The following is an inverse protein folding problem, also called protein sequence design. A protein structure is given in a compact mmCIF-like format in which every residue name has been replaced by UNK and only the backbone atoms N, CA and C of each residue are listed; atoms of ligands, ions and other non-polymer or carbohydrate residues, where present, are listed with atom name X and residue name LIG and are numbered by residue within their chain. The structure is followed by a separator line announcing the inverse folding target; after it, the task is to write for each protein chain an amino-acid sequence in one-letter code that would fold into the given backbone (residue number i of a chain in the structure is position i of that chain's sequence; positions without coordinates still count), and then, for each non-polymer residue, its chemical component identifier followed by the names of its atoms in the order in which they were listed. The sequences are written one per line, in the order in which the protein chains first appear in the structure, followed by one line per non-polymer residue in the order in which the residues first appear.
data_IF_944109155922
#
_entry.id   IF_944109155922
#
_cell.length_a   1.000
_cell.length_b   1.000
_cell.length_c   1.000
_cell.angle_alpha   90.00
_cell.angle_beta   90.00
_cell.angle_gamma   90.00
#
_symmetry.space_group_name_H-M   'P 1'
#
loop_
_entity.id
_entity.type
_entity.pdbx_description
1 polymer ?
#
# COMPACT_ATOMS: atom_id res chain seq x y z
N UNK A 1 28.51 12.40 -11.80
CA UNK A 1 27.36 12.40 -13.11
C UNK A 1 26.68 13.64 -12.76
N UNK A 2 25.88 14.64 -13.65
CA UNK A 2 25.39 15.95 -13.13
C UNK A 2 24.33 16.02 -12.02
N UNK A 3 24.22 16.06 -11.00
CA UNK A 3 23.02 16.55 -10.32
C UNK A 3 22.41 17.56 -10.99
N UNK A 4 21.67 16.89 -11.73
CA UNK A 4 21.06 17.84 -13.22
C UNK A 4 19.30 17.64 -12.45
N UNK A 5 19.06 16.26 -12.27
CA UNK A 5 17.66 15.21 -12.60
C UNK A 5 17.44 14.04 -11.45
N UNK A 6 16.13 14.23 -11.12
CA UNK A 6 15.98 13.77 -10.04
C UNK A 6 16.43 12.02 -10.45
N UNK A 7 15.95 11.28 -9.52
CA UNK A 7 16.81 9.59 -9.44
C UNK A 7 15.43 8.85 -10.41
N UNK A 8 14.02 8.89 -10.10
CA UNK A 8 13.21 8.01 -10.27
C UNK A 8 12.57 8.86 -11.89
N UNK A 9 12.39 9.31 -12.08
CA UNK A 9 11.81 10.29 -12.94
C UNK A 9 12.43 10.86 -14.17
N UNK A 10 14.01 11.58 -13.27
CA UNK A 10 14.44 12.21 -14.12
C UNK A 10 13.71 13.51 -14.88
N UNK A 11 13.06 14.14 -13.31
CA UNK A 11 12.55 15.59 -14.00
C UNK A 11 14.08 16.66 -13.29
N UNK A 12 14.31 17.75 -14.12
CA UNK A 12 15.12 18.38 -14.55
C UNK A 12 15.15 19.32 -13.60
N UNK A 13 15.98 19.51 -13.21
CA UNK A 13 16.73 20.71 -11.85
C UNK A 13 17.37 22.27 -12.42
N UNK A 14 16.55 22.97 -11.66
CA UNK A 14 17.11 24.31 -11.97
C UNK A 14 18.56 24.35 -11.32
N UNK A 15 19.38 25.14 -12.55
CA UNK A 15 20.86 25.12 -12.08
C UNK A 15 20.75 26.30 -10.78
N UNK A 16 22.22 26.50 -10.42
CA UNK A 16 22.35 27.33 -9.36
C UNK A 16 22.39 28.59 -9.91
N UNK A 17 22.38 29.63 -8.91
CA UNK A 17 22.06 31.11 -9.57
C UNK A 17 21.24 31.85 -9.75
N UNK A 18 20.28 31.21 -9.92
CA UNK A 18 18.57 31.73 -10.04
C UNK A 18 18.10 32.32 -8.92
N UNK A 19 18.70 33.32 -8.00
CA UNK A 19 18.47 34.05 -6.97
C UNK A 19 17.87 33.24 -5.52
N UNK A 20 18.49 31.64 -5.93
CA UNK A 20 17.74 30.75 -4.57
C UNK A 20 16.97 30.01 -4.49
N UNK A 21 15.54 30.37 -5.90
CA UNK A 21 14.33 29.31 -5.74
C UNK A 21 14.64 28.19 -6.42
N UNK A 22 15.86 27.85 -6.88
CA UNK A 22 16.46 26.44 -6.87
C UNK A 22 16.14 25.67 -6.25
N UNK A 23 16.72 26.31 -4.38
CA UNK A 23 16.53 25.37 -3.70
C UNK A 23 15.08 25.01 -3.42
N UNK A 24 14.11 25.78 -2.79
CA UNK A 24 12.98 25.43 -3.27
C UNK A 24 12.19 24.51 -3.44
N UNK A 25 12.35 25.03 -5.43
CA UNK A 25 12.26 24.48 -6.10
C UNK A 25 12.58 22.84 -6.74
N UNK A 26 13.61 22.83 -6.57
CA UNK A 26 14.21 21.42 -6.65
C UNK A 26 13.68 20.55 -5.81
N UNK A 27 13.77 20.54 -4.62
CA UNK A 27 13.42 19.88 -3.13
C UNK A 27 11.82 19.70 -3.49
N UNK A 28 10.97 20.23 -4.01
CA UNK A 28 9.95 20.37 -4.25
C UNK A 28 9.71 18.98 -5.35
N UNK A 29 10.51 19.54 -6.72
CA UNK A 29 10.93 18.22 -7.51
C UNK A 29 11.07 16.62 -6.93
N UNK A 30 12.54 16.88 -5.79
CA UNK A 30 12.61 15.57 -5.88
C UNK A 30 11.60 14.81 -4.80
N UNK A 31 10.69 15.38 -3.97
CA UNK A 31 9.72 15.11 -3.43
C UNK A 31 9.18 14.74 -3.98
N UNK A 32 8.26 15.39 -4.78
CA UNK A 32 7.23 14.46 -6.64
C UNK A 32 7.76 13.69 -6.95
N UNK A 33 9.08 13.23 -7.27
CA UNK A 33 9.92 12.34 -7.73
C UNK A 33 9.58 10.95 -6.82
N UNK A 34 9.90 11.00 -5.39
CA UNK A 34 9.13 10.13 -4.56
C UNK A 34 7.88 9.67 -4.62
N UNK A 35 6.90 10.83 -4.83
CA UNK A 35 5.54 10.93 -4.62
C UNK A 35 4.83 10.44 -5.76
N UNK A 36 5.00 10.75 -7.09
CA UNK A 36 4.77 10.49 -8.08
C UNK A 36 5.10 8.58 -8.02
N UNK A 37 3.85 8.05 -8.60
CA UNK A 37 3.63 6.42 -8.24
C UNK A 37 4.65 5.85 -7.07
N UNK A 38 4.22 6.16 -6.18
CA UNK A 38 5.16 5.64 -4.80
C UNK A 38 5.73 4.56 -5.04
N UNK A 39 6.86 3.82 -4.58
CA UNK A 39 6.83 2.77 -4.47
C UNK A 39 7.61 2.46 -3.43
N UNK A 40 8.24 1.40 -2.52
CA UNK A 40 8.87 1.33 -2.07
C UNK A 40 9.54 -0.46 -1.99
N UNK A 41 10.63 -0.75 -0.79
CA UNK A 41 11.36 -2.12 -1.19
C UNK A 41 10.29 -2.60 -0.14
N UNK A 42 10.66 -1.94 1.09
CA UNK A 42 9.60 -2.62 1.89
C UNK A 42 8.89 -2.03 3.04
N UNK A 43 7.87 -2.03 3.50
CA UNK A 43 7.33 -1.72 4.61
C UNK A 43 7.19 -2.34 5.90
N UNK A 44 7.30 -1.41 6.85
CA UNK A 44 7.74 -1.28 8.29
C UNK A 44 9.14 -1.61 8.71
N UNK A 45 10.23 -1.22 8.02
CA UNK A 45 11.40 -1.40 8.78
C UNK A 45 11.67 0.13 9.51
N UNK A 46 12.48 -0.29 10.86
CA UNK A 46 12.54 0.17 11.67
C UNK A 46 14.27 0.58 11.45
N UNK A 47 15.04 0.38 10.88
CA UNK A 47 16.43 0.70 10.31
C UNK A 47 16.78 0.63 9.03
N UNK A 48 17.63 2.31 8.93
CA UNK A 48 17.80 2.41 7.72
C UNK A 48 18.76 1.25 6.87
N UNK A 49 18.47 1.07 5.61
CA UNK A 49 19.62 0.10 4.50
C UNK A 49 20.72 1.32 4.96
N UNK A 50 22.28 -0.02 4.93
CA UNK A 50 23.19 0.75 5.18
C UNK A 50 23.52 1.19 3.83
N UNK A 51 23.23 0.46 2.46
CA UNK A 51 23.68 0.64 1.19
C UNK A 51 22.43 1.47 0.17
N UNK A 52 21.61 1.91 0.28
CA UNK A 52 20.34 1.84 -0.44
C UNK A 52 20.89 2.96 -1.77
N UNK A 53 20.59 2.20 -3.32
CA UNK A 53 20.99 3.22 -4.52
C UNK A 53 19.65 4.45 -4.60
N UNK A 54 20.44 5.61 -5.32
CA UNK A 54 19.57 6.24 -5.29
C UNK A 54 18.21 6.33 -5.63
N UNK A 55 16.86 6.57 -5.45
CA UNK A 55 15.72 6.60 -6.20
C UNK A 55 15.28 5.78 -5.61
N UNK A 56 15.33 4.53 -4.48
CA UNK A 56 15.04 3.69 -3.80
C UNK A 56 14.28 4.29 -2.34
N UNK A 57 13.48 3.88 -1.98
CA UNK A 57 12.38 4.12 -0.54
C UNK A 57 11.90 2.83 0.04
N UNK A 58 11.33 3.43 1.33
CA UNK A 58 11.08 2.26 1.77
C UNK A 58 9.96 3.13 2.70
N UNK A 59 8.75 2.28 3.66
CA UNK A 59 7.71 2.66 4.29
C UNK A 59 8.52 2.33 5.43
N UNK A 60 8.42 3.25 6.70
CA UNK A 60 9.23 3.34 8.08
C UNK A 60 8.41 2.67 8.69
N UNK A 61 8.96 1.74 9.42
CA UNK A 61 8.09 1.16 10.91
C UNK A 61 7.90 2.23 11.71
N UNK A 62 7.50 1.28 12.70
CA UNK A 62 6.41 2.48 14.13
C UNK A 62 7.70 3.06 15.31
N UNK A 63 8.92 2.23 14.89
CA UNK A 63 9.79 2.81 15.89
C UNK A 63 11.58 2.67 15.37
N UNK A 64 11.29 4.05 14.28
CA UNK A 64 12.57 3.94 13.95
C UNK A 64 13.37 4.44 14.64
N UNK A 65 15.13 3.72 14.01
CA UNK A 65 16.30 3.96 14.76
C UNK A 65 17.15 5.08 13.64
N UNK A 66 18.52 5.50 14.18
CA UNK A 66 19.10 6.06 13.24
C UNK A 66 19.00 7.42 13.01
N UNK A 67 19.21 6.72 11.37
CA UNK A 67 18.68 8.29 10.26
C UNK A 67 17.33 8.26 10.39
N UNK A 68 16.25 7.94 10.85
CA UNK A 68 15.09 7.43 10.65
C UNK A 68 14.02 7.97 12.09
N UNK A 69 15.07 7.97 13.02
CA UNK A 69 14.55 8.41 13.82
C UNK A 69 13.44 9.79 13.87
N UNK A 70 12.31 9.37 14.76
CA UNK A 70 11.11 10.59 14.43
C UNK A 70 10.20 10.30 13.40
N UNK A 71 10.52 9.65 12.10
CA UNK A 71 10.12 9.10 10.87
C UNK A 71 9.07 7.93 11.08
N UNK A 72 8.37 7.66 12.16
CA UNK A 72 7.50 7.16 12.27
C UNK A 72 6.36 6.55 10.72
N UNK A 73 5.93 5.73 10.58
CA UNK A 73 5.22 5.43 8.95
C UNK A 73 5.58 6.63 7.97
N UNK A 74 6.86 7.15 7.61
CA UNK A 74 7.08 8.00 6.77
C UNK A 74 7.48 6.81 5.39
N UNK A 75 7.01 7.60 4.24
CA UNK A 75 7.91 7.72 3.29
C UNK A 75 9.17 8.10 3.06
N UNK A 76 10.32 7.03 2.95
CA UNK A 76 11.92 7.11 3.30
C UNK A 76 12.43 7.05 1.64
N UNK A 77 12.68 7.98 0.99
CA UNK A 77 13.52 8.06 0.00
C UNK A 77 14.80 8.35 -0.20
N UNK A 78 15.87 7.85 -0.80
CA UNK A 78 17.23 7.93 -0.54
C UNK A 78 17.48 8.31 -2.02
N UNK A 79 18.44 9.50 -2.29
CA UNK A 79 18.61 10.43 -3.47
C UNK A 79 20.31 10.78 -3.32
N UNK A 80 20.84 11.17 -4.10
CA UNK A 80 22.17 11.96 -4.18
C UNK A 80 22.44 12.67 -3.02
N UNK A 81 21.31 13.55 -2.38
CA UNK A 81 21.51 14.33 -1.71
C UNK A 81 21.42 13.51 -0.15
N UNK A 82 21.21 12.72 0.09
CA UNK A 82 20.67 11.66 0.95
C UNK A 82 19.58 11.56 1.29
N UNK A 83 18.71 11.13 3.09
CA UNK A 83 17.47 10.58 2.74
C UNK A 83 16.64 11.83 2.58
N UNK A 84 15.53 11.40 2.47
CA UNK A 84 14.15 12.62 2.00
C UNK A 84 13.02 11.46 3.06
N UNK A 85 12.20 12.55 3.57
CA UNK A 85 11.22 12.11 4.37
C UNK A 85 9.70 12.78 4.35
N UNK A 86 8.76 11.40 3.33
CA UNK A 86 7.38 11.69 3.29
C UNK A 86 5.86 11.60 4.21
N UNK A 87 5.81 11.99 5.23
CA UNK A 87 4.87 12.16 6.38
C UNK A 87 3.14 11.61 5.39
N UNK A 88 3.17 10.82 5.29
CA UNK A 88 2.03 9.96 4.25
C UNK A 88 0.61 10.65 5.14
N UNK A 89 -0.38 10.69 4.11
CA UNK A 89 -1.71 11.37 4.16
C UNK A 89 -2.51 10.27 3.78
N UNK A 90 -4.00 10.79 4.64
CA UNK A 90 -5.25 9.28 4.51
C UNK A 90 -5.27 9.10 2.99
N UNK A 91 -5.26 7.76 2.57
CA UNK A 91 -5.74 7.30 1.58
C UNK A 91 -4.45 7.20 0.74
N UNK A 92 -3.27 7.67 0.90
CA UNK A 92 -1.70 7.36 -0.02
C UNK A 92 -1.48 6.39 0.01
N UNK A 93 -0.99 6.19 -1.20
CA UNK A 93 -0.98 4.50 -1.97
C UNK A 93 0.40 4.33 -2.41
N UNK A 94 1.28 3.52 -1.93
CA UNK A 94 2.74 2.92 -2.15
C UNK A 94 2.34 1.43 -2.48
N UNK A 95 3.53 1.08 -4.16
CA UNK A 95 4.06 -0.39 -4.49
C UNK A 95 5.03 -0.59 -3.52
N UNK A 96 4.67 -1.84 -3.04
CA UNK A 96 5.70 -2.66 -2.48
C UNK A 96 5.93 -3.54 -3.21
N UNK A 97 7.15 -4.08 -3.67
CA UNK A 97 8.35 -4.13 -4.41
C UNK A 97 8.42 -5.61 -4.31
N UNK A 98 8.47 -5.79 -2.79
CA UNK A 98 9.03 -7.18 -1.79
C UNK A 98 7.90 -7.96 -2.76
N UNK A 99 6.54 -7.22 -1.66
CA UNK A 99 5.37 -8.22 -1.26
C UNK A 99 4.71 -8.31 -2.79
N UNK A 100 5.13 -7.28 -3.62
CA UNK A 100 3.73 -7.28 -5.05
C UNK A 100 2.57 -6.39 -4.58
N UNK A 101 2.31 -5.64 -3.61
CA UNK A 101 1.12 -5.40 -3.32
C UNK A 101 1.07 -4.26 -2.87
N UNK A 102 0.24 -3.35 -2.95
CA UNK A 102 0.15 -2.04 -2.20
C UNK A 102 -0.33 -1.95 -1.29
N UNK A 103 0.60 -1.14 -0.64
CA UNK A 103 0.11 -1.07 0.90
C UNK A 103 -0.30 0.78 0.70
N UNK A 104 -1.78 0.83 1.70
CA UNK A 104 -2.57 2.12 1.78
C UNK A 104 -2.40 2.40 2.54
N UNK A 105 -1.90 3.95 3.31
CA UNK A 105 -2.02 4.44 4.59
C UNK A 105 -3.69 5.12 4.94
N UNK A 106 -4.14 4.17 6.20
CA UNK A 106 -5.41 4.62 6.18
C UNK A 106 -5.26 4.36 8.42
N UNK A 107 -6.08 5.45 9.01
CA UNK A 107 -6.62 4.99 10.37
C UNK A 107 -4.93 5.24 10.66
N UNK A 108 -3.94 6.02 10.62
CA UNK A 108 -2.50 5.88 11.19
C UNK A 108 -1.89 5.43 10.66
N UNK A 109 -2.11 4.17 10.10
CA UNK A 109 -0.83 2.83 9.49
C UNK A 109 -1.07 3.20 8.55
N UNK A 110 -0.45 1.86 7.79
CA UNK A 110 -0.08 1.67 6.56
C UNK A 110 -0.59 0.17 6.70
N UNK A 111 -1.66 -0.33 5.78
CA UNK A 111 -2.57 -1.71 5.64
C UNK A 111 -1.35 -2.08 4.08
N UNK A 112 -1.03 -3.51 4.23
CA UNK A 112 -0.29 -4.42 2.76
C UNK A 112 -1.39 -4.83 2.50
N UNK A 113 -1.94 -5.06 0.68
CA UNK A 113 -2.89 -5.91 0.11
C UNK A 113 -4.07 -5.81 0.84
N UNK A 114 -4.64 -5.06 1.56
CA UNK A 114 -5.96 -4.39 2.01
C UNK A 114 -6.50 -3.41 1.21
N UNK A 115 -7.98 -3.47 -0.01
CA UNK A 115 -8.23 -2.74 -0.59
C UNK A 115 -9.95 -2.33 -0.03
N UNK A 116 -9.95 -1.34 0.98
CA UNK A 116 -11.52 -1.11 1.17
C UNK A 116 -12.35 -0.42 0.11
N UNK A 117 -13.10 -1.43 -0.69
CA UNK A 117 -14.05 -0.89 -1.64
C UNK A 117 -15.49 -1.55 -1.44
N UNK A 118 -16.44 -0.96 -1.76
CA UNK A 118 -17.94 -1.24 -1.32
C UNK A 118 -18.39 -1.91 -2.26
N UNK A 119 -17.44 -2.58 -3.85
CA UNK A 119 -17.87 -3.31 -4.24
C UNK A 119 -16.99 -3.68 -5.28
N UNK A 120 -16.89 -5.04 -5.35
CA UNK A 120 -16.12 -5.84 -6.96
C UNK A 120 -17.02 -6.02 -8.19
N UNK A 121 -16.43 -5.28 -9.54
CA UNK A 121 -17.13 -5.41 -10.53
C UNK A 121 -16.36 -5.86 -11.50
N UNK A 122 -16.57 -7.11 -12.43
CA UNK A 122 -16.02 -7.28 -13.56
C UNK A 122 -17.05 -7.93 -14.65
N UNK A 123 -16.58 -7.24 -15.56
CA UNK A 123 -17.29 -6.82 -16.89
C UNK A 123 -18.52 -5.68 -16.70
N UNK A 124 -18.60 -5.08 -15.75
CA UNK A 124 -19.83 -4.36 -15.81
C UNK A 124 -20.95 -4.87 -14.57
N UNK A 125 -20.75 -6.09 -14.02
CA UNK A 125 -21.31 -6.36 -12.74
C UNK A 125 -20.84 -6.67 -11.64
N UNK A 126 -21.66 -6.04 -10.88
CA UNK A 126 -21.10 -6.36 -9.62
C UNK A 126 -21.42 -8.26 -9.18
N UNK A 127 -19.89 -8.75 -8.23
CA UNK A 127 -19.72 -10.20 -8.55
C UNK A 127 -19.33 -9.69 -6.78
N UNK A 128 -18.65 -9.06 -6.20
CA UNK A 128 -18.59 -8.99 -4.63
C UNK A 128 -19.20 -7.57 -4.30
N UNK A 129 -19.91 -7.89 -2.97
CA UNK A 129 -20.47 -6.92 -2.37
C UNK A 129 -19.99 -7.21 -0.42
N UNK A 130 -20.36 -6.63 0.05
CA UNK A 130 -20.36 -6.26 1.60
C UNK A 130 -20.69 -7.63 1.76
N UNK A 131 -20.23 -8.33 3.33
CA UNK A 131 -20.61 -9.36 3.77
C UNK A 131 -22.65 -9.40 3.76
N UNK A 132 -22.81 -10.60 4.01
CA UNK A 132 -23.77 -10.77 4.08
C UNK A 132 -24.40 -11.67 5.88
N UNK A 133 -25.61 -11.53 6.21
CA UNK A 133 -25.84 -12.41 7.01
C UNK A 133 -25.81 -13.53 6.48
N UNK A 134 -26.00 -15.06 8.29
CA UNK A 134 -25.77 -15.99 8.02
C UNK A 134 -26.60 -16.62 7.19
N UNK A 135 -26.79 -17.53 6.68
CA UNK A 135 -27.33 -18.52 6.31
C UNK A 135 -27.36 -19.95 6.54
N UNK A 136 -29.19 -19.90 7.64
CA UNK A 136 -29.10 -21.50 8.21
C UNK A 136 -29.01 -22.58 6.91
N UNK A 137 -28.19 -23.79 7.82
CA UNK A 137 -28.17 -25.02 7.28
C UNK A 137 -29.33 -25.88 7.22
N UNK A 138 -29.86 -26.50 6.30
CA UNK A 138 -31.36 -26.98 6.18
C UNK A 138 -31.18 -28.46 7.79
N UNK A 139 -32.39 -27.86 8.41
CA UNK A 139 -32.59 -28.40 9.31
C UNK A 139 -34.34 -29.05 8.90
N UNK A 140 -34.28 -28.87 8.42
CA UNK A 140 -36.09 -29.69 8.31
C UNK A 140 -36.34 -31.07 6.87
N UNK A 141 -37.44 -31.15 6.91
CA UNK A 141 -37.74 -31.90 5.40
C UNK A 141 -38.25 -33.26 5.91
N UNK A 142 -39.49 -33.82 5.68
CA UNK A 142 -39.91 -35.13 5.98
C UNK A 142 -39.13 -36.46 4.80
N UNK A 143 -38.69 -35.79 4.14
CA UNK A 143 -37.41 -36.74 2.73
C UNK A 143 -36.62 -36.45 2.74
N UNK A 144 -35.40 -36.65 3.30
CA UNK A 144 -34.08 -35.81 3.15
C UNK A 144 -33.39 -37.26 2.26
N UNK A 145 -32.72 -36.39 1.22
CA UNK A 145 -31.37 -36.39 0.17
C UNK A 145 -30.41 -36.12 0.93
N UNK A 146 -29.66 -37.00 1.31
CA UNK A 146 -28.33 -36.82 2.31
C UNK A 146 -26.86 -36.42 1.92
N UNK A 147 -27.03 -36.42 0.03
CA UNK A 147 -26.03 -36.42 -1.00
C UNK A 147 -26.46 -34.61 -0.95
N UNK A 148 -27.49 -34.24 -1.52
CA UNK A 148 -28.00 -32.53 -1.38
C UNK A 148 -27.76 -31.86 0.05
N UNK A 149 -27.87 -32.18 0.60
CA UNK A 149 -27.60 -31.44 2.28
C UNK A 149 -26.27 -31.66 2.57
N UNK A 150 -25.67 -32.43 2.08
CA UNK A 150 -23.75 -32.33 1.85
C UNK A 150 -23.37 -31.40 1.32
N UNK A 151 -23.48 -31.67 -0.11
CA UNK A 151 -23.14 -30.56 -0.44
C UNK A 151 -23.78 -29.39 -0.34
N UNK A 152 -24.96 -28.56 -0.13
CA UNK A 152 -25.20 -27.54 0.65
C UNK A 152 -24.75 -27.20 1.80
N UNK A 153 -24.66 -28.26 2.71
CA UNK A 153 -23.31 -27.73 3.94
C UNK A 153 -21.92 -27.23 3.81
N UNK A 154 -21.58 -27.98 2.52
CA UNK A 154 -19.87 -27.51 1.86
C UNK A 154 -20.03 -26.24 1.52
N UNK A 155 -21.58 -26.10 0.44
CA UNK A 155 -21.05 -24.68 -0.32
C UNK A 155 -21.15 -23.30 1.28
N UNK A 156 -22.09 -23.65 2.13
CA UNK A 156 -22.09 -22.91 3.12
C UNK A 156 -20.98 -22.07 3.67
N UNK A 157 -20.30 -23.60 3.84
CA UNK A 157 -18.73 -24.06 4.65
C UNK A 157 -18.04 -22.76 3.96
N UNK A 158 -17.69 -22.91 2.58
CA UNK A 158 -17.08 -22.20 1.67
C UNK A 158 -17.20 -20.67 1.41
N UNK A 159 -18.63 -20.52 1.60
CA UNK A 159 -19.04 -19.03 1.62
C UNK A 159 -18.56 -18.03 2.51
N UNK A 160 -18.88 -19.11 3.92
CA UNK A 160 -18.45 -18.69 5.26
C UNK A 160 -16.98 -18.19 5.20
N UNK A 161 -16.28 -19.62 4.69
CA UNK A 161 -14.27 -19.75 4.65
C UNK A 161 -13.83 -18.35 3.88
N UNK A 162 -14.61 -17.83 3.03
CA UNK A 162 -14.70 -16.74 2.20
C UNK A 162 -15.15 -15.27 2.45
N UNK A 163 -15.15 -15.30 3.83
CA UNK A 163 -15.87 -14.12 4.12
C UNK A 163 -16.98 -13.75 3.66
N UNK A 164 -17.89 -14.18 2.62
CA UNK A 164 -19.29 -13.46 1.74
C UNK A 164 -20.25 -13.55 2.95
N UNK A 165 -20.74 -14.04 3.33
CA UNK A 165 -21.58 -14.55 4.40
C UNK A 165 -20.72 -14.59 6.06
N UNK A 166 -21.99 -14.29 7.12
CA UNK A 166 -21.54 -14.80 8.39
C UNK A 166 -21.60 -16.02 8.89
N UNK A 167 -20.71 -16.89 9.60
CA UNK A 167 -20.64 -18.02 10.60
C UNK A 167 -22.23 -18.20 11.01
#
# INVERSE_FOLDING_TARGET
MSDTQTDRFSFPLLQPGQAQKEMSHNEALTALDLLIQPTAEAIGLDTPPTAPDSGQSWIVGAAPTGAWAGKAFHLAGWTSGGWRFVAPVEGMAAWVTTDGLTARFSGGSWVLGEDPCAHLVVGGNRVVGPRQSAIAAPSGGAVIDAESRAALTAILAALRAHGLIAT
#
